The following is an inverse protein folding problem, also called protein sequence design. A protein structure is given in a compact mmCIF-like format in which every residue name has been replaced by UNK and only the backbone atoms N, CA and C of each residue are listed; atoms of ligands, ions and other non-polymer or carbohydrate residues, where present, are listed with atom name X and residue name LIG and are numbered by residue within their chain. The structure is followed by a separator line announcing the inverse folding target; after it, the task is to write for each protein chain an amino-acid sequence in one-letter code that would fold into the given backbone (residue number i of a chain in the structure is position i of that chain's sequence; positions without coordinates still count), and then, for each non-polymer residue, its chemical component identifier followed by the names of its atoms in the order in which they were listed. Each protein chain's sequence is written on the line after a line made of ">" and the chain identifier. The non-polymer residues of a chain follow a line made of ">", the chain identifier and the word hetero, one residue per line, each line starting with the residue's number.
data_IF_339339975417
#
_entry.id   IF_339339975417
#
_cell.length_a   1.000
_cell.length_b   1.000
_cell.length_c   1.000
_cell.angle_alpha   90.00
_cell.angle_beta   90.00
_cell.angle_gamma   90.00
#
_symmetry.space_group_name_H-M   'P 1'
#
loop_
_entity.id
_entity.type
_entity.pdbx_description
1 polymer ?
#
# COMPACT_ATOMS: atom_id res chain seq x y z
N UNK A 1 -23.34 -16.63 -18.55
CA UNK A 1 -22.88 -16.75 -17.54
C UNK A 1 -21.64 -15.96 -17.11
N UNK A 2 -22.00 -15.65 -16.45
CA UNK A 2 -20.80 -14.22 -15.89
C UNK A 2 -19.23 -14.81 -14.81
N UNK A 3 -18.70 -15.25 -15.71
CA UNK A 3 -17.29 -15.90 -14.98
C UNK A 3 -17.17 -14.74 -13.64
N UNK A 4 -17.51 -14.71 -12.66
CA UNK A 4 -16.92 -13.78 -11.40
C UNK A 4 -15.11 -14.00 -11.47
N UNK A 5 -15.01 -13.27 -11.99
CA UNK A 5 -13.22 -13.24 -11.56
C UNK A 5 -12.85 -13.51 -9.77
N UNK A 6 -11.79 -14.80 -9.89
CA UNK A 6 -11.71 -15.27 -8.32
C UNK A 6 -11.20 -13.93 -7.69
N UNK A 7 -11.33 -13.38 -6.69
CA UNK A 7 -10.36 -12.64 -6.13
C UNK A 7 -8.61 -12.86 -6.23
N UNK A 8 -8.52 -11.86 -6.95
CA UNK A 8 -6.82 -11.80 -6.99
C UNK A 8 -6.43 -11.67 -5.51
N UNK A 9 -6.35 -12.75 -4.86
CA UNK A 9 -4.81 -12.52 -3.51
C UNK A 9 -4.13 -11.69 -3.37
N UNK A 10 -4.77 -10.19 -2.98
CA UNK A 10 -3.95 -9.31 -2.50
C UNK A 10 -2.85 -9.18 -1.77
N UNK A 11 -1.59 -9.54 -1.82
CA UNK A 11 -1.06 -9.77 -0.86
C UNK A 11 -0.14 -9.04 -0.51
N UNK A 12 0.08 -7.68 -0.89
CA UNK A 12 0.12 -5.63 -0.39
C UNK A 12 -0.39 -5.00 -1.34
N UNK A 13 -0.44 -4.14 -0.70
CA UNK A 13 -0.90 -2.75 -1.09
C UNK A 13 0.14 -1.88 -1.52
N UNK A 14 -0.11 -1.15 -2.62
CA UNK A 14 0.45 0.12 -3.24
C UNK A 14 -0.06 1.74 -2.16
N UNK A 15 0.62 2.16 -1.30
CA UNK A 15 -0.04 3.45 -0.51
C UNK A 15 1.15 4.47 -1.71
N UNK A 16 0.04 5.27 -1.93
CA UNK A 16 0.82 6.79 -2.45
C UNK A 16 1.00 7.93 -1.05
N UNK A 17 1.40 8.43 -1.34
CA UNK A 17 2.02 9.85 -0.11
C UNK A 17 2.46 10.52 -0.30
N UNK A 18 1.71 12.34 0.17
CA UNK A 18 2.92 13.55 -0.36
C UNK A 18 4.11 13.12 0.80
N UNK A 19 5.24 13.83 0.39
CA UNK A 19 6.09 14.42 0.76
C UNK A 19 6.60 15.88 1.39
N UNK A 20 5.56 16.40 1.40
CA UNK A 20 5.58 18.08 1.98
C UNK A 20 5.50 18.02 3.20
N UNK A 21 5.12 17.35 4.20
CA UNK A 21 5.30 17.40 5.54
C UNK A 21 5.73 16.21 6.42
N UNK A 22 6.40 16.19 7.51
CA UNK A 22 6.90 15.04 8.45
C UNK A 22 5.74 13.83 8.87
N UNK A 23 4.46 14.08 8.49
CA UNK A 23 3.45 13.38 8.45
C UNK A 23 2.64 13.07 6.97
N UNK A 24 3.48 12.01 6.38
CA UNK A 24 3.36 11.62 4.99
C UNK A 24 1.87 11.05 4.81
N UNK A 25 1.05 12.04 4.13
CA UNK A 25 -0.19 12.12 4.53
C UNK A 25 -0.35 10.93 3.32
N UNK A 26 -1.19 9.96 3.40
CA UNK A 26 -1.82 9.00 2.13
C UNK A 26 -2.63 9.70 1.40
N UNK A 27 -2.64 9.73 -0.13
CA UNK A 27 -3.47 9.98 -0.82
C UNK A 27 -4.19 9.05 -1.78
N UNK A 28 -3.56 8.18 -1.62
CA UNK A 28 -4.03 7.02 -2.20
C UNK A 28 -3.92 5.35 -1.95
N UNK A 29 -4.57 4.03 -1.79
CA UNK A 29 -4.28 2.88 -1.93
C UNK A 29 -4.37 2.01 -3.08
N UNK A 30 -4.04 1.30 -3.49
CA UNK A 30 -3.60 0.67 -4.92
C UNK A 30 -3.47 -0.87 -4.81
N UNK A 31 -3.33 -1.45 -5.23
CA UNK A 31 -3.62 -3.06 -5.59
C UNK A 31 -2.49 -3.52 -6.05
N UNK A 32 -2.18 -2.48 -7.15
CA UNK A 32 -0.75 -2.72 -8.00
C UNK A 32 0.15 -1.75 -8.11
N UNK A 33 1.42 -2.03 -8.06
CA UNK A 33 2.03 -0.79 -8.36
C UNK A 33 2.08 0.07 -9.81
N UNK A 34 1.50 -0.36 -10.49
CA UNK A 34 1.91 0.33 -12.08
C UNK A 34 0.03 1.17 -11.73
N UNK A 35 -0.83 0.75 -11.01
CA UNK A 35 -1.90 1.44 -10.90
C UNK A 35 -1.18 3.19 -9.86
N UNK A 36 -0.30 2.51 -8.35
CA UNK A 36 0.00 3.64 -7.80
C UNK A 36 0.75 4.55 -8.41
N UNK A 37 1.84 3.87 -9.45
CA UNK A 37 2.61 4.81 -9.83
C UNK A 37 1.88 5.50 -10.96
N UNK A 38 1.03 5.22 -11.43
CA UNK A 38 0.39 6.08 -12.73
C UNK A 38 -0.76 6.83 -11.84
N UNK A 39 -1.11 6.93 -11.05
CA UNK A 39 -1.99 8.20 -9.97
C UNK A 39 -0.30 8.93 -9.23
N UNK A 40 0.67 8.75 -9.10
CA UNK A 40 1.74 8.95 -8.49
C UNK A 40 2.35 10.21 -9.53
N UNK A 41 2.24 9.65 -10.37
CA UNK A 41 2.74 10.38 -11.57
C UNK A 41 1.50 11.63 -11.94
N UNK A 42 0.58 11.23 -11.97
CA UNK A 42 -0.66 11.98 -12.18
C UNK A 42 -0.69 13.21 -11.44
N UNK A 43 -0.38 12.83 -10.33
CA UNK A 43 -0.79 13.62 -8.82
C UNK A 43 0.57 14.66 -8.52
N UNK A 44 1.92 14.28 -9.03
CA UNK A 44 3.31 14.78 -8.39
C UNK A 44 3.49 16.29 -8.71
N UNK A 45 2.66 16.96 -10.00
CA UNK A 45 2.59 18.11 -9.90
C UNK A 45 1.57 18.89 -8.98
N UNK A 46 0.82 18.68 -8.37
CA UNK A 46 0.17 19.49 -7.08
C UNK A 46 0.65 19.46 -6.09
N UNK A 47 1.89 18.65 -5.68
CA UNK A 47 2.78 18.66 -4.35
C UNK A 47 4.49 19.33 -4.55
N UNK A 48 4.32 20.50 -3.97
CA UNK A 48 6.01 21.04 -4.19
C UNK A 48 7.01 19.95 -3.87
N UNK A 49 6.56 19.47 -2.76
CA UNK A 49 8.02 18.42 -2.40
C UNK A 49 7.85 17.07 -3.05
N UNK A 50 6.90 16.71 -3.93
CA UNK A 50 6.09 15.85 -4.91
C UNK A 50 5.10 14.72 -4.05
N UNK A 51 5.83 13.41 -4.68
CA UNK A 51 4.59 12.30 -4.38
C UNK A 51 5.68 10.99 -4.47
N UNK A 52 5.33 10.22 -3.33
CA UNK A 52 6.33 8.98 -3.43
C UNK A 52 5.09 7.82 -3.21
N UNK A 53 5.25 6.75 -3.82
CA UNK A 53 4.49 5.27 -3.47
C UNK A 53 5.56 4.24 -3.16
N UNK A 54 5.07 3.36 -2.26
CA UNK A 54 5.97 2.27 -1.60
C UNK A 54 4.68 1.16 -1.30
N UNK A 55 5.44 -0.45 -1.50
CA UNK A 55 4.52 -1.19 -1.39
C UNK A 55 4.57 -1.78 0.22
N UNK A 56 2.91 -2.11 0.97
CA UNK A 56 3.07 -2.43 2.03
C UNK A 56 2.17 -3.75 2.37
N UNK A 57 2.64 -4.72 2.58
CA UNK A 57 2.95 -5.85 2.21
C UNK A 57 1.09 -6.39 3.40
N UNK A 58 0.02 -6.90 3.25
CA UNK A 58 -0.76 -7.16 4.28
C UNK A 58 -0.29 -8.32 4.77
N UNK A 59 0.52 -7.90 6.11
CA UNK A 59 0.41 -8.59 6.94
C UNK A 59 -1.36 -9.64 7.14
N UNK A 60 -1.29 -10.77 7.58
CA UNK A 60 -2.76 -11.55 7.76
C UNK A 60 -4.06 -10.90 8.06
N UNK A 61 -4.91 -11.02 6.84
CA UNK A 61 -6.23 -11.33 7.14
C UNK A 61 -7.22 -11.43 9.28
N UNK A 62 -7.01 -10.45 9.61
CA UNK A 62 -7.09 -10.67 10.88
C UNK A 62 -8.75 -11.69 10.64
N UNK A 63 -8.87 -12.49 10.02
CA UNK A 63 -10.04 -13.36 10.22
C UNK A 63 -10.23 -14.11 11.57
N UNK A 64 -10.72 -13.43 12.71
CA UNK A 64 -10.48 -14.34 13.95
C UNK A 64 -9.97 -14.30 14.95
N UNK A 65 -9.62 -13.00 15.75
CA UNK A 65 -9.93 -12.77 17.40
C UNK A 65 -7.93 -13.54 17.56
N UNK A 66 -6.84 -14.20 16.95
CA UNK A 66 -5.83 -13.98 17.48
C UNK A 66 -4.25 -13.38 16.57
N UNK A 67 -3.86 -12.64 16.69
CA UNK A 67 -2.63 -12.58 16.71
C UNK A 67 -1.55 -12.86 16.96
N UNK A 68 -0.26 -13.25 16.43
CA UNK A 68 1.10 -13.41 16.61
C UNK A 68 1.64 -12.46 15.99
N UNK A 69 2.39 -11.98 17.13
CA UNK A 69 3.46 -11.05 16.93
C UNK A 69 4.77 -11.72 16.05
N UNK A 70 5.34 -10.84 14.97
CA UNK A 70 6.22 -11.18 14.23
C UNK A 70 7.33 -11.08 15.02
N UNK A 71 7.91 -11.77 16.04
CA UNK A 71 9.27 -11.49 16.33
C UNK A 71 10.44 -11.27 15.55
N UNK A 72 10.87 -10.13 15.23
CA UNK A 72 12.05 -9.65 14.57
C UNK A 72 13.07 -10.95 15.38
N UNK A 73 14.00 -11.75 14.48
CA UNK A 73 14.83 -12.26 15.12
C UNK A 73 15.83 -11.35 15.81
N UNK A 74 16.25 -11.30 17.10
CA UNK A 74 17.42 -10.43 17.18
C UNK A 74 18.52 -10.51 16.76
N UNK A 75 19.16 -9.66 16.12
CA UNK A 75 20.86 -10.29 15.57
C UNK A 75 21.33 -10.79 16.52
N UNK A 76 22.63 -11.55 16.11
CA UNK A 76 23.64 -12.17 16.95
C UNK A 76 24.02 -11.53 17.69
#
# INVERSE_FOLDING_TARGET
>A
MVRKRAPEVVTAVWLVCQEETPHNTVLGVFASQSEAAGYADEVSHLYEDGVSYASFPLGYRHIDGSAPYLRQPSAP
#
